data_IF_536297230319
#
_entry.id   IF_536297230319
#
_cell.length_a   1.000
_cell.length_b   1.000
_cell.length_c   1.000
_cell.angle_alpha   90.00
_cell.angle_beta   90.00
_cell.angle_gamma   90.00
#
_symmetry.space_group_name_H-M   'P 1'
#
loop_
_entity.id
_entity.type
_entity.pdbx_description
1 polymer ?
#
# COMPACT_ATOMS: atom_id res chain seq x y z
N UNK A 1 -19.65 -14.27 -9.96
CA UNK A 1 -19.24 -13.38 -10.40
C UNK A 1 -17.77 -12.49 -9.34
N UNK A 2 -16.80 -12.78 -9.68
CA UNK A 2 -14.90 -12.16 -8.92
C UNK A 2 -15.52 -11.24 -8.10
N UNK A 3 -15.31 -11.10 -6.83
CA UNK A 3 -15.33 -9.92 -6.29
C UNK A 3 -14.12 -9.12 -6.24
N UNK A 4 -14.33 -8.18 -7.36
CA UNK A 4 -13.06 -6.95 -7.74
C UNK A 4 -12.95 -5.72 -6.49
N UNK A 5 -12.02 -5.65 -6.01
CA UNK A 5 -11.39 -4.93 -4.97
C UNK A 5 -10.41 -3.49 -5.63
N UNK A 6 -10.48 -2.26 -5.90
CA UNK A 6 -9.63 -1.73 -6.47
C UNK A 6 -9.32 -0.95 -4.98
N UNK A 7 -7.71 -1.21 -4.61
CA UNK A 7 -6.91 -0.39 -2.93
C UNK A 7 -6.40 0.63 -3.71
N UNK A 8 -6.77 1.80 -3.40
CA UNK A 8 -5.82 2.97 -3.49
C UNK A 8 -5.33 3.17 -2.60
N UNK A 9 -4.12 3.22 -2.35
CA UNK A 9 -2.93 3.29 -1.23
C UNK A 9 -1.48 4.01 -1.85
N UNK A 10 -0.94 4.63 -0.45
CA UNK A 10 0.46 4.75 -0.84
C UNK A 10 1.78 3.74 0.79
N UNK A 11 2.48 2.85 -0.18
CA UNK A 11 2.86 1.93 0.37
C UNK A 11 4.10 2.70 1.91
N UNK A 12 3.70 4.42 1.88
CA UNK A 12 4.36 4.80 3.21
C UNK A 12 3.00 5.38 4.13
N UNK A 13 2.04 5.04 3.42
CA UNK A 13 1.10 5.45 4.45
C UNK A 13 0.56 4.15 5.75
N UNK A 14 0.97 4.34 7.12
CA UNK A 14 0.76 3.79 7.83
C UNK A 14 -0.71 2.92 7.52
N UNK A 15 -1.86 3.97 7.63
CA UNK A 15 -3.31 3.39 7.78
C UNK A 15 -3.66 2.43 6.90
N UNK A 16 -2.86 2.75 5.32
CA UNK A 16 -2.69 1.89 4.09
C UNK A 16 -2.56 0.40 4.97
N UNK A 17 -1.24 0.27 5.50
CA UNK A 17 -1.07 -0.81 6.26
C UNK A 17 -2.02 -1.83 7.23
N UNK A 18 -2.86 -1.21 8.16
CA UNK A 18 -3.77 -1.25 8.78
C UNK A 18 -4.76 -1.77 8.17
N UNK A 19 -5.25 -0.38 7.09
CA UNK A 19 -6.07 -0.96 6.63
C UNK A 19 -6.72 -2.84 5.43
N UNK A 20 -4.94 -2.52 4.95
CA UNK A 20 -4.67 -3.78 4.21
C UNK A 20 -4.90 -5.19 5.11
N UNK A 21 -4.36 -5.24 6.24
CA UNK A 21 -4.43 -5.93 7.24
C UNK A 21 -6.08 -6.63 7.96
N UNK A 22 -7.06 -5.19 7.93
CA UNK A 22 -8.19 -5.83 8.03
C UNK A 22 -8.96 -5.86 6.86
N UNK A 23 -8.47 -5.68 5.73
CA UNK A 23 -9.60 -6.12 4.72
C UNK A 23 -8.98 -7.16 4.59
N UNK A 24 -7.66 -8.20 4.74
CA UNK A 24 -7.36 -9.48 4.49
C UNK A 24 -8.34 -10.14 5.66
N UNK A 25 -8.09 -10.13 6.78
CA UNK A 25 -9.35 -10.72 7.60
C UNK A 25 -10.66 -10.77 6.95
N UNK A 26 -11.49 -9.34 7.09
CA UNK A 26 -12.56 -9.49 6.65
C UNK A 26 -12.48 -11.01 4.75
N UNK A 27 -11.56 -10.77 4.24
CA UNK A 27 -11.69 -11.97 3.27
C UNK A 27 -11.18 -13.19 4.04
N UNK A 28 -10.56 -13.30 4.97
CA UNK A 28 -10.60 -14.53 5.41
C UNK A 28 -12.05 -14.96 5.87
N UNK A 29 -12.43 -14.35 7.12
CA UNK A 29 -13.90 -14.77 7.09
C UNK A 29 -14.56 -14.81 6.01
N UNK A 30 -14.98 -14.02 5.26
CA UNK A 30 -15.37 -14.46 4.11
C UNK A 30 -15.70 -15.76 3.36
N UNK A 31 -14.25 -15.80 3.00
CA UNK A 31 -13.67 -16.93 2.60
C UNK A 31 -14.19 -18.36 3.38
N UNK A 32 -14.03 -18.21 4.38
CA UNK A 32 -14.83 -19.35 5.42
C UNK A 32 -16.27 -19.97 5.08
N UNK A 33 -17.09 -18.71 4.76
CA UNK A 33 -18.52 -19.00 4.82
C UNK A 33 -18.60 -18.95 2.82
N UNK A 34 -17.61 -19.00 1.86
CA UNK A 34 -18.03 -18.66 0.76
C UNK A 34 -16.56 -19.18 -0.33
N UNK A 35 -15.99 -20.16 0.04
CA UNK A 35 -14.62 -21.06 0.06
C UNK A 35 -14.39 -20.79 -1.40
N UNK A 36 -15.60 -20.74 -2.56
CA UNK A 36 -15.22 -21.30 -3.91
C UNK A 36 -15.30 -19.18 -4.80
N UNK A 37 -15.50 -18.15 -3.70
CA UNK A 37 -15.34 -17.09 -3.86
C UNK A 37 -14.04 -16.37 -4.32
N UNK A 38 -14.22 -16.53 -6.13
CA UNK A 38 -12.63 -15.87 -6.86
C UNK A 38 -12.53 -14.04 -6.02
N UNK A 39 -11.30 -13.36 -5.88
CA UNK A 39 -11.27 -12.20 -5.53
C UNK A 39 -10.27 -11.43 -5.93
N UNK A 40 -10.40 -10.47 -6.83
CA UNK A 40 -9.33 -9.78 -7.12
C UNK A 40 -9.23 -8.44 -7.02
N UNK A 41 -7.59 -8.51 -6.47
CA UNK A 41 -7.61 -7.09 -5.99
C UNK A 41 -6.36 -6.19 -6.77
N UNK A 42 -6.81 -5.25 -7.20
CA UNK A 42 -5.77 -3.93 -7.92
C UNK A 42 -5.68 -3.06 -6.96
N UNK A 43 -4.07 -2.82 -6.62
CA UNK A 43 -3.49 -2.03 -6.29
C UNK A 43 -3.69 -0.32 -7.14
N UNK A 44 -4.06 0.95 -7.07
CA UNK A 44 -4.06 1.80 -7.22
C UNK A 44 -2.92 2.95 -7.15
N UNK A 45 -2.32 3.56 -7.64
CA UNK A 45 -1.28 4.35 -6.66
C UNK A 45 -1.86 6.00 -5.98
N UNK A 46 -1.75 5.80 -5.01
CA UNK A 46 -1.95 7.66 -4.53
C UNK A 46 -0.52 7.83 -4.15
N UNK A 47 0.02 9.28 -3.75
CA UNK A 47 0.82 9.86 -3.81
C UNK A 47 0.35 10.83 -2.21
N UNK A 48 1.02 10.44 -1.48
CA UNK A 48 0.86 10.77 -0.16
C UNK A 48 1.27 12.59 0.01
N UNK A 49 2.42 12.47 -0.37
CA UNK A 49 4.03 13.15 -0.63
C UNK A 49 4.51 13.26 -2.00
N UNK A 50 3.78 14.20 -2.91
CA UNK A 50 3.95 14.13 -4.56
C UNK A 50 5.60 14.77 -4.42
N UNK A 51 5.90 15.47 -3.42
CA UNK A 51 6.79 16.54 -3.77
C UNK A 51 8.06 15.57 -3.29
N UNK A 52 8.35 14.68 -2.69
CA UNK A 52 9.36 13.84 -2.22
C UNK A 52 10.48 13.89 -2.95
N UNK A 53 11.60 14.42 -2.59
CA UNK A 53 12.93 13.96 -3.51
C UNK A 53 13.02 13.26 -4.30
N UNK A 54 13.40 12.10 -5.20
CA UNK A 54 13.57 10.79 -6.05
C UNK A 54 14.73 9.81 -5.01
N UNK A 55 15.62 10.93 -3.88
CA UNK A 55 16.28 10.07 -3.21
C UNK A 55 16.00 9.94 -1.91
N UNK A 56 14.63 10.21 -2.01
CA UNK A 56 14.14 10.24 -0.18
C UNK A 56 14.27 11.57 0.49
N UNK A 57 14.18 11.42 1.56
CA UNK A 57 14.61 12.61 2.83
C UNK A 57 14.50 11.81 3.90
N UNK A 58 15.15 12.81 5.53
CA UNK A 58 15.22 12.04 6.37
C UNK A 58 13.10 12.30 7.03
N UNK A 59 13.38 11.29 7.58
CA UNK A 59 11.99 10.71 7.68
C UNK A 59 11.42 11.40 9.17
N UNK A 60 12.66 11.78 10.11
CA UNK A 60 12.43 12.41 11.58
C UNK A 60 11.90 13.90 10.76
N UNK A 61 12.92 14.53 10.06
CA UNK A 61 12.50 16.27 10.39
C UNK A 61 11.37 16.01 9.55
N UNK A 62 11.43 15.70 8.54
CA UNK A 62 10.12 15.81 7.54
C UNK A 62 8.51 15.59 8.32
N UNK A 63 8.85 14.20 9.44
CA UNK A 63 7.68 14.96 10.41
C UNK A 63 7.20 15.96 11.63
N UNK A 64 8.37 16.30 11.98
CA UNK A 64 8.52 17.32 13.04
C UNK A 64 8.53 18.57 12.43
N UNK A 65 8.96 18.80 10.95
CA UNK A 65 8.33 20.17 10.58
C UNK A 65 6.89 20.22 10.20
N UNK A 66 6.13 18.81 9.86
CA UNK A 66 4.87 18.48 9.17
C UNK A 66 4.05 19.08 10.76
N UNK A 67 4.17 18.13 11.71
CA UNK A 67 3.38 17.79 12.76
C UNK A 67 3.61 18.88 14.02
N UNK A 68 4.93 19.75 13.57
CA UNK A 68 5.21 21.11 14.75
C UNK A 68 6.25 20.37 16.05
N UNK A 69 6.77 19.20 15.82
CA UNK A 69 8.32 19.21 16.54
C UNK A 69 8.22 17.35 17.16
N UNK A 70 9.09 17.02 17.76
CA UNK A 70 9.50 15.44 18.28
C UNK A 70 8.22 14.99 19.23
N UNK A 71 7.66 16.21 19.66
CA UNK A 71 6.43 15.40 20.87
C UNK A 71 5.45 15.07 19.86
N UNK A 72 5.05 15.48 18.85
CA UNK A 72 3.96 15.63 18.31
C UNK A 72 4.06 14.31 17.68
N UNK A 73 5.25 14.60 16.88
CA UNK A 73 5.59 12.88 16.29
C UNK A 73 5.67 11.87 16.92
N UNK A 74 6.25 11.55 18.21
CA UNK A 74 6.31 10.48 18.97
C UNK A 74 4.50 10.12 19.44
N UNK A 75 3.81 11.42 19.44
CA UNK A 75 2.10 11.21 20.44
C UNK A 75 1.43 10.43 18.83
N UNK A 76 1.98 11.08 17.70
CA UNK A 76 1.28 10.53 16.50
C UNK A 76 1.27 9.01 16.15
N UNK A 77 2.65 9.16 16.17
CA UNK A 77 3.78 7.08 15.99
C UNK A 77 2.61 6.29 17.18
N UNK A 78 2.50 6.75 18.93
CA UNK A 78 1.83 6.11 19.45
C UNK A 78 0.28 5.90 19.24
N UNK A 79 -0.47 6.36 18.64
CA UNK A 79 -1.43 6.41 18.32
C UNK A 79 -1.77 5.94 17.05
N UNK A 80 -1.16 6.07 16.15
CA UNK A 80 -0.97 4.76 15.09
C UNK A 80 -0.70 3.09 15.34
N UNK A 81 0.55 3.28 16.17
CA UNK A 81 0.61 1.70 16.94
C UNK A 81 -0.58 1.37 17.57
N UNK A 82 -1.10 1.99 18.45
CA UNK A 82 -2.06 1.31 19.24
C UNK A 82 -3.79 1.54 17.88
N UNK A 83 -3.84 2.03 16.99
CA UNK A 83 -4.53 1.76 16.32
C UNK A 83 -3.92 0.21 15.29
N UNK A 84 -3.30 0.38 15.08
CA UNK A 84 -2.75 -1.44 14.45
C UNK A 84 -2.67 -2.07 14.95
N UNK A 85 -2.78 -2.18 16.45
CA UNK A 85 -2.95 -3.35 17.21
C UNK A 85 -4.46 -3.96 17.04
N UNK A 86 -4.69 -5.72 17.06
CA UNK A 86 -3.35 -6.33 17.32
C UNK A 86 -3.08 -6.75 15.94
N UNK A 87 -3.53 -6.05 14.87
CA UNK A 87 -4.16 -6.09 13.55
C UNK A 87 -2.10 -6.30 12.55
N UNK A 88 -1.30 -5.23 13.03
CA UNK A 88 -0.03 -4.81 12.53
C UNK A 88 1.11 -4.39 13.81
N UNK A 89 1.94 -4.26 13.80
CA UNK A 89 3.19 -3.96 14.52
C UNK A 89 4.05 -3.00 13.67
N UNK A 90 4.91 -1.69 14.50
CA UNK A 90 5.35 -0.47 13.58
C UNK A 90 6.87 -0.46 14.28
N UNK A 91 7.99 -0.62 12.98
CA UNK A 91 9.06 -0.24 14.21
C UNK A 91 9.25 1.35 14.00
N UNK A 92 8.80 2.22 14.00
CA UNK A 92 8.88 3.42 13.16
C UNK A 92 10.57 4.20 13.80
N UNK A 93 10.87 3.56 14.88
CA UNK A 93 12.31 4.18 15.35
C UNK A 93 13.51 3.45 14.48
N UNK A 94 13.17 2.73 13.65
CA UNK A 94 14.07 1.92 12.53
C UNK A 94 13.84 2.66 11.29
N UNK A 95 13.42 3.83 10.83
CA UNK A 95 12.44 4.62 10.07
C UNK A 95 13.52 5.90 9.61
N UNK A 96 14.51 5.86 9.38
CA UNK A 96 15.26 6.71 8.59
C UNK A 96 15.56 7.43 7.59
N UNK A 97 14.50 7.47 6.45
CA UNK A 97 14.31 7.70 4.80
C UNK A 97 12.70 7.89 4.70
N UNK A 98 12.28 8.90 4.41
CA UNK A 98 10.94 9.13 3.85
C UNK A 98 10.95 8.93 1.93
N UNK A 99 10.98 7.61 1.41
CA UNK A 99 10.78 7.44 0.48
C UNK A 99 10.15 8.43 -0.58
N UNK A 100 10.63 8.34 -1.60
CA UNK A 100 9.80 8.52 -2.96
C UNK A 100 8.82 7.29 -3.24
N UNK A 101 7.53 7.31 -2.91
CA UNK A 101 7.41 5.82 -3.69
C UNK A 101 6.69 5.36 -4.97
N UNK A 102 7.17 6.58 -6.11
CA UNK A 102 7.08 6.19 -7.32
C UNK A 102 7.42 5.13 -8.27
N UNK A 103 8.78 4.30 -7.40
CA UNK A 103 9.32 3.18 -7.76
C UNK A 103 8.86 2.00 -7.52
N UNK A 104 7.89 2.03 -6.21
CA UNK A 104 7.33 1.54 -5.09
C UNK A 104 5.97 0.88 -6.49
N UNK A 105 5.43 2.26 -6.90
CA UNK A 105 4.02 1.77 -7.41
C UNK A 105 4.13 1.51 -8.78
N UNK A 106 5.55 1.99 -9.40
CA UNK A 106 5.74 1.42 -10.79
C UNK A 106 5.94 -0.22 -10.49
N UNK A 107 6.92 -1.09 -9.53
CA UNK A 107 7.07 -1.98 -9.20
C UNK A 107 5.45 -2.76 -8.98
N UNK A 108 4.58 -2.43 -8.28
CA UNK A 108 3.52 -2.93 -8.13
C UNK A 108 2.29 -3.20 -9.82
N UNK A 109 2.59 -2.44 -10.05
CA UNK A 109 2.11 -1.63 -11.14
C UNK A 109 2.74 -2.67 -12.15
N UNK A 110 3.74 -2.67 -12.44
CA UNK A 110 4.31 -4.09 -13.27
C UNK A 110 3.92 -5.21 -13.22
N UNK A 111 3.94 -5.82 -11.82
CA UNK A 111 3.45 -6.99 -11.53
C UNK A 111 2.21 -7.42 -11.61
N UNK A 112 1.12 -6.21 -11.94
CA UNK A 112 -0.52 -6.45 -12.16
C UNK A 112 -0.52 -6.40 -13.89
N UNK A 113 0.32 -5.68 -14.32
CA UNK A 113 0.67 -5.41 -15.84
C UNK A 113 0.69 -7.14 -16.30
N UNK A 114 1.51 -7.37 -15.69
CA UNK A 114 2.34 -9.11 -16.20
C UNK A 114 1.07 -10.06 -16.11
N UNK A 115 0.24 -9.75 -15.58
CA UNK A 115 -0.85 -10.71 -15.05
C UNK A 115 -0.54 -12.26 -13.99
N UNK A 116 0.41 -11.06 -13.02
CA UNK A 116 0.65 -12.21 -12.14
C UNK A 116 -0.25 -12.50 -11.02
N UNK A 117 -0.18 -13.77 -10.34
CA UNK A 117 -1.26 -14.47 -9.75
C UNK A 117 -1.58 -13.42 -8.46
N UNK A 118 -2.87 -13.57 -7.86
CA UNK A 118 -3.36 -12.62 -6.98
C UNK A 118 -2.50 -12.90 -5.65
N UNK A 119 -1.88 -14.47 -5.31
CA UNK A 119 -1.09 -14.27 -4.24
C UNK A 119 -0.09 -13.84 -4.50
N UNK A 120 1.12 -13.40 -5.69
CA UNK A 120 1.73 -13.17 -5.96
C UNK A 120 1.81 -11.52 -5.62
N UNK A 121 0.83 -10.64 -6.25
CA UNK A 121 0.77 -9.10 -6.31
C UNK A 121 0.28 -9.20 -4.27
N UNK A 122 -0.35 -10.32 -3.27
CA UNK A 122 -0.30 -9.69 -2.40
C UNK A 122 0.64 -10.17 -1.34
N UNK A 123 1.81 -11.11 -1.21
CA UNK A 123 2.79 -10.76 -1.25
C UNK A 123 3.78 -9.87 -1.30
N UNK A 124 3.37 -9.63 -2.92
CA UNK A 124 4.50 -8.24 -3.33
C UNK A 124 4.22 -6.97 -2.15
N UNK A 125 2.78 -6.64 -2.24
CA UNK A 125 2.00 -5.89 -1.28
C UNK A 125 2.58 -5.77 0.54
N UNK A 126 2.58 -6.87 0.72
CA UNK A 126 3.17 -7.56 1.94
C UNK A 126 4.50 -7.45 1.97
N UNK A 127 5.23 -7.43 1.20
CA UNK A 127 7.02 -7.06 1.40
C UNK A 127 7.21 -5.66 1.76
N UNK A 128 6.38 -4.82 0.40
CA UNK A 128 6.52 -3.83 0.65
C UNK A 128 6.44 -2.82 1.70
N UNK A 129 5.33 -3.39 2.41
CA UNK A 129 4.86 -2.73 3.83
C UNK A 129 5.27 -3.29 4.82
N UNK A 130 5.97 -4.28 5.35
CA UNK A 130 6.49 -5.07 5.92
C UNK A 130 8.36 -4.19 6.13
N UNK A 131 8.72 -4.05 4.50
CA UNK A 131 10.12 -3.56 4.46
C UNK A 131 9.76 -2.10 5.25
N UNK A 132 8.87 -1.45 4.93
CA UNK A 132 9.41 0.31 5.50
C UNK A 132 8.55 0.37 6.78
N UNK A 133 7.65 -0.28 7.06
CA UNK A 133 7.51 -0.19 8.61
C UNK A 133 7.48 -0.83 9.34
N UNK A 134 8.30 -2.03 9.19
CA UNK A 134 9.04 -3.41 10.10
C UNK A 134 10.61 -3.24 10.48
N UNK A 135 10.99 -3.33 8.99
CA UNK A 135 12.19 -3.47 8.27
C UNK A 135 13.10 -1.41 8.99
N UNK A 136 12.33 -1.08 8.68
CA UNK A 136 12.94 0.60 8.22
C UNK A 136 13.81 0.83 6.81
N UNK A 137 13.31 -0.23 5.89
CA UNK A 137 14.11 -0.66 4.53
C UNK A 137 13.51 0.68 3.07
N UNK A 138 14.61 1.37 2.71
CA UNK A 138 13.90 2.29 1.97
C UNK A 138 13.39 1.98 0.84
N UNK A 139 11.92 1.55 0.75
CA UNK A 139 11.17 1.48 -0.81
C UNK A 139 11.08 2.44 -2.33
N UNK A 140 12.22 3.33 -1.27
CA UNK A 140 12.54 4.53 -3.28
C UNK A 140 13.88 3.97 -3.92
N UNK A 141 14.24 3.05 -2.88
CA UNK A 141 15.72 2.63 -3.71
C UNK A 141 15.71 1.16 -4.65
N UNK A 142 16.18 1.08 -5.50
CA UNK A 142 16.21 0.19 -6.11
C UNK A 142 16.47 -1.03 -6.11
N UNK A 143 17.98 -1.39 -5.31
CA UNK A 143 18.07 -2.21 -4.58
C UNK A 143 17.32 -3.10 -3.84
N UNK A 144 16.88 -2.27 -2.73
CA UNK A 144 15.55 -2.61 -2.17
C UNK A 144 14.46 -3.42 -2.50
N UNK A 145 14.23 -2.31 -4.16
CA UNK A 145 12.90 -2.90 -4.88
C UNK A 145 13.44 -4.35 -5.45
N UNK A 146 14.53 -4.48 -5.96
CA UNK A 146 14.80 -5.65 -6.40
C UNK A 146 14.48 -6.90 -5.49
N UNK A 147 15.49 -6.67 -4.32
CA UNK A 147 15.44 -7.75 -3.49
C UNK A 147 13.85 -8.08 -3.73
N UNK A 148 13.30 -7.31 -2.59
CA UNK A 148 11.61 -7.37 -2.32
C UNK A 148 11.08 -8.06 -3.72
N UNK A 149 10.93 -7.86 -4.64
CA UNK A 149 10.49 -8.70 -6.03
C UNK A 149 10.87 -9.62 -5.99
N UNK A 150 12.14 -9.76 -5.77
CA UNK A 150 13.17 -11.30 -5.88
C UNK A 150 12.08 -12.36 -4.78
N UNK A 151 12.29 -12.25 -4.06
CA UNK A 151 11.52 -12.73 -2.89
C UNK A 151 10.16 -13.20 -3.18
N UNK A 152 9.89 -12.33 -3.88
CA UNK A 152 8.14 -12.85 -4.59
C UNK A 152 8.31 -13.36 -5.84
N UNK A 153 9.33 -14.20 -6.19
CA UNK A 153 9.65 -14.72 -7.17
C UNK A 153 9.57 -14.11 -8.91
N UNK A 154 10.18 -12.46 -8.48
CA UNK A 154 10.77 -11.98 -9.87
C UNK A 154 12.21 -12.08 -10.06
N UNK A 155 12.40 -11.76 -11.20
CA UNK A 155 14.48 -12.06 -11.73
C UNK A 155 14.92 -10.47 -11.08
N UNK A 156 15.59 -10.53 -10.22
CA UNK A 156 16.28 -9.61 -9.68
C UNK A 156 16.61 -8.41 -10.89
N UNK A 157 17.63 -8.94 -11.86
CA UNK A 157 17.61 -8.23 -13.31
C UNK A 157 16.98 -7.21 -13.90
N UNK A 158 16.25 -8.28 -14.31
CA UNK A 158 14.79 -7.76 -15.04
C UNK A 158 13.93 -6.17 -14.32
N UNK A 159 13.77 -6.81 -12.83
CA UNK A 159 13.14 -5.74 -12.20
C UNK A 159 14.07 -4.16 -11.99
N UNK A 160 15.46 -4.13 -11.45
CA UNK A 160 16.59 -3.62 -12.33
C UNK A 160 16.48 -2.65 -13.25
N UNK A 161 16.46 -3.60 -14.00
CA UNK A 161 16.48 -2.79 -15.38
C UNK A 161 14.81 -2.02 -15.65
N UNK A 162 13.83 -2.63 -15.29
CA UNK A 162 13.13 -1.96 -15.24
C UNK A 162 12.74 -0.63 -14.52
N UNK A 163 13.01 -0.65 -13.36
CA UNK A 163 12.96 0.42 -11.97
C UNK A 163 14.09 1.48 -12.53
N UNK A 164 15.11 1.31 -13.23
CA UNK A 164 16.22 1.95 -13.49
C UNK A 164 15.53 2.94 -14.67
N UNK A 165 15.18 2.63 -16.00
CA UNK A 165 14.31 3.01 -16.90
C UNK A 165 13.40 4.21 -16.54
N UNK A 166 12.93 4.90 -17.66
CA UNK A 166 11.30 5.91 -17.30
C UNK A 166 9.47 5.07 -17.59
N UNK A 167 10.09 3.28 -17.87
CA UNK A 167 8.94 2.54 -18.34
C UNK A 167 7.75 2.71 -17.26
N UNK A 168 6.49 3.00 -18.18
CA UNK A 168 5.47 3.21 -17.20
C UNK A 168 5.57 4.43 -16.05
N UNK A 169 6.11 4.89 -16.14
CA UNK A 169 6.49 6.24 -15.41
C UNK A 169 5.00 7.22 -15.09
N UNK A 170 4.82 7.74 -16.56
CA UNK A 170 4.05 8.20 -16.97
C UNK A 170 2.81 8.09 -16.72
N UNK A 171 2.15 6.05 -16.76
CA UNK A 171 1.17 5.51 -16.55
C UNK A 171 0.70 5.48 -15.12
N UNK A 172 1.82 5.26 -14.26
CA UNK A 172 1.42 5.38 -12.74
C UNK A 172 0.82 7.10 -12.01
N UNK A 173 2.27 7.81 -13.23
CA UNK A 173 1.45 9.17 -12.70
C UNK A 173 0.28 9.68 -13.00
N UNK A 174 -0.43 8.78 -14.06
CA UNK A 174 -1.87 9.35 -14.60
C UNK A 174 -2.78 8.87 -13.90
N UNK A 175 -2.51 7.33 -13.23
CA UNK A 175 -3.29 6.76 -12.66
C UNK A 175 -3.51 7.60 -11.25
N UNK A 176 -2.46 7.57 -10.84
CA UNK A 176 -2.71 8.48 -9.46
C UNK A 176 -3.43 9.80 -9.31
N UNK A 177 -3.43 10.87 -10.35
CA UNK A 177 -4.10 11.92 -10.86
C UNK A 177 -5.31 11.39 -11.11
N UNK A 178 -5.90 10.54 -12.21
CA UNK A 178 -7.18 10.32 -12.31
C UNK A 178 -8.07 9.57 -10.86
N UNK A 179 -7.32 9.21 -10.01
CA UNK A 179 -7.90 8.55 -8.70
C UNK A 179 -8.14 9.73 -8.33
N UNK A 180 -7.17 10.88 -7.86
CA UNK A 180 -7.68 12.24 -7.03
C UNK A 180 -8.57 13.29 -7.60
N UNK A 181 -9.21 13.08 -9.07
CA UNK A 181 -9.76 13.45 -10.21
C UNK A 181 -11.45 13.00 -9.66
N UNK A 182 -11.72 11.90 -9.25
CA UNK A 182 -12.37 10.63 -8.90
C UNK A 182 -12.74 10.93 -7.70
N UNK A 183 -12.44 12.18 -6.85
CA UNK A 183 -12.69 13.08 -5.59
C UNK A 183 -11.74 11.99 -4.00
N UNK A 184 -10.83 11.01 -4.71
CA UNK A 184 -10.37 10.08 -3.49
C UNK A 184 -9.13 11.35 -2.88
N UNK A 185 -9.24 11.82 -1.95
CA UNK A 185 -8.66 12.57 -0.88
C UNK A 185 -7.90 12.49 0.14
N UNK A 186 -7.85 11.05 0.22
CA UNK A 186 -7.45 10.52 0.94
C UNK A 186 -6.96 8.98 1.14
N UNK A 187 -6.41 8.28 1.61
CA UNK A 187 -5.73 6.66 1.82
C UNK A 187 -5.74 5.70 3.25
N UNK A 188 -6.08 4.54 3.47
CA UNK A 188 -6.86 3.40 2.22
C UNK A 188 -7.98 3.90 1.37
N UNK A 189 -8.61 3.58 0.45
CA UNK A 189 -9.60 3.67 0.16
C UNK A 189 -9.80 2.81 -1.22
N UNK A 190 -11.06 2.14 -0.79
CA UNK A 190 -11.72 0.38 -1.60
C UNK A 190 -12.74 0.75 -2.46
N UNK A 191 -12.48 0.34 -3.16
CA UNK A 191 -13.73 0.29 -4.38
C UNK A 191 -13.66 -1.11 -4.49
N UNK A 192 -15.41 -1.36 -3.94
CA UNK A 192 -15.76 -2.72 -4.19
C UNK A 192 -16.75 -3.12 -5.32
N UNK A 193 -16.53 -3.83 -6.33
CA UNK A 193 -17.27 -3.87 -7.30
C UNK A 193 -17.54 -3.09 -8.71
N UNK A 194 -16.72 -1.90 -8.22
CA UNK A 194 -16.89 -0.41 -8.62
C UNK A 194 -18.50 -0.11 -8.37
N UNK A 195 -19.05 -0.37 -7.27
CA UNK A 195 -20.36 0.12 -6.62
C UNK A 195 -20.49 0.50 -5.02
N UNK A 196 -19.51 -0.14 -4.12
CA UNK A 196 -19.38 0.57 -2.90
C UNK A 196 -18.18 1.17 -3.11
N UNK A 197 -17.96 2.08 -2.23
CA UNK A 197 -16.86 2.61 -1.90
C UNK A 197 -16.56 2.33 0.19
N UNK A 198 -15.02 2.39 0.28
CA UNK A 198 -14.92 2.27 1.79
C UNK A 198 -13.62 2.74 2.40
N UNK A 199 -14.31 4.74 2.81
CA UNK A 199 -13.10 5.50 3.22
C UNK A 199 -12.27 4.88 4.45
N UNK A 200 -10.64 4.67 4.21
CA UNK A 200 -9.98 4.81 5.75
C UNK A 200 -9.62 3.36 6.17
N UNK A 201 -9.12 2.59 7.31
CA UNK A 201 -8.84 1.38 7.86
C UNK A 201 -10.07 1.64 8.25
N UNK A 202 -11.83 1.24 8.38
CA UNK A 202 -12.07 0.93 8.73
C UNK A 202 -11.74 -0.86 9.29
N UNK A 203 -12.69 -1.05 10.59
CA UNK A 203 -12.41 -2.10 11.49
C UNK A 203 -13.08 -3.22 9.99
N UNK A 204 -12.32 -4.70 10.87
CA UNK A 204 -12.52 -6.12 10.29
C UNK A 204 -14.21 -6.48 9.94
N UNK A 205 -15.03 -6.15 10.85
CA UNK A 205 -16.54 -6.33 10.89
C UNK A 205 -17.10 -5.55 9.75
N UNK A 206 -16.70 -4.04 9.83
CA UNK A 206 -17.48 -3.34 8.61
C UNK A 206 -16.75 -3.56 7.47
N UNK A 207 -15.40 -3.77 8.18
CA UNK A 207 -15.39 -4.07 6.13
C UNK A 207 -15.97 -5.20 5.25
N UNK A 208 -16.26 -6.38 6.44
CA UNK A 208 -16.69 -7.31 5.97
C UNK A 208 -18.14 -7.10 5.55
N UNK A 209 -18.83 -6.65 6.02
CA UNK A 209 -20.56 -5.62 5.85
C UNK A 209 -20.24 -5.23 4.26
N UNK A 210 -19.00 -4.78 4.47
CA UNK A 210 -19.26 -3.95 2.80
C UNK A 210 -18.82 -4.66 1.67
N UNK A 211 -18.25 -6.06 2.46
CA UNK A 211 -17.59 -7.15 1.02
C UNK A 211 -18.59 -7.23 1.06
N UNK A 212 -19.98 -8.01 2.05
CA UNK A 212 -21.34 -8.42 1.05
C UNK A 212 -22.10 -7.86 0.82
N UNK A 213 -22.29 -6.47 1.19
CA UNK A 213 -23.06 -5.49 0.47
C UNK A 213 -22.38 -5.33 -1.04
N UNK A 214 -21.20 -5.35 -1.50
CA UNK A 214 -21.12 -5.14 -2.76
C UNK A 214 -21.21 -6.34 -3.72
N UNK A 215 -21.23 -7.91 -2.87
CA UNK A 215 -21.88 -8.94 -3.35
C UNK A 215 -22.86 -9.27 -3.99
N UNK A 216 -23.89 -8.38 -3.37
CA UNK A 216 -25.72 -8.46 -3.87
C UNK A 216 -25.56 -7.23 -5.35
#
# INVERSE_FOLDING_TARGET
>A
MPLNIDIVSDFVCPWCFIGKARLQGALDDLRAQRPELDVRINWLPYFLNPDTPPAGEPYRAFLEAKFGGAKQVDAMHARVAEAGAPDVSFAFERMTIRPNTLRAHRLMYRAQAQGRRQTQIAALADALFAAHFLEGRNIGDIDTLADIATACGDKTDAVRAYLESDADTAVVQRMAAQVQQQGVTGVPFFILNRKLAVSGAQSVAAMGAALLQALE
#
